data_IF_294436281788
#
_entry.id   IF_294436281788
#
_cell.length_a   1.000
_cell.length_b   1.000
_cell.length_c   1.000
_cell.angle_alpha   90.00
_cell.angle_beta   90.00
_cell.angle_gamma   90.00
#
_symmetry.space_group_name_H-M   'P 1'
#
loop_
_entity.id
_entity.type
_entity.pdbx_description
1 polymer ?
#
# COMPACT_ATOMS: atom_id res chain seq x y z
N UNK A 1 -14.40 -31.69 11.92
CA UNK A 1 -14.45 -30.47 10.86
C UNK A 1 -13.95 -29.33 11.50
N UNK A 2 -12.52 -29.16 11.24
CA UNK A 2 -12.01 -27.60 11.55
C UNK A 2 -12.81 -26.77 10.39
N UNK A 3 -13.52 -25.97 11.60
CA UNK A 3 -14.47 -24.69 10.81
C UNK A 3 -13.20 -23.87 9.91
N UNK A 4 -12.84 -24.07 9.03
CA UNK A 4 -12.23 -22.85 8.36
C UNK A 4 -12.71 -21.50 8.76
N UNK A 5 -11.77 -20.47 9.35
CA UNK A 5 -12.32 -19.31 10.21
C UNK A 5 -12.78 -18.79 8.93
N UNK A 6 -13.23 -17.55 8.78
CA UNK A 6 -14.00 -16.53 7.59
C UNK A 6 -13.14 -16.27 6.75
N UNK A 7 -11.96 -15.45 7.04
CA UNK A 7 -10.70 -14.80 6.46
C UNK A 7 -10.24 -15.78 5.77
N UNK A 8 -9.78 -16.96 6.26
CA UNK A 8 -9.39 -18.11 4.92
C UNK A 8 -10.54 -18.28 4.50
N UNK A 9 -11.38 -18.18 4.57
CA UNK A 9 -12.69 -18.94 3.44
C UNK A 9 -12.78 -17.89 2.22
N UNK A 10 -12.39 -16.30 2.27
CA UNK A 10 -11.96 -15.42 1.59
C UNK A 10 -10.59 -15.24 1.02
N UNK A 11 -9.82 -16.19 1.72
CA UNK A 11 -8.41 -16.22 1.11
C UNK A 11 -8.02 -14.44 1.28
N UNK A 12 -8.20 -14.07 2.47
CA UNK A 12 -7.56 -12.68 2.28
C UNK A 12 -6.38 -12.57 3.08
N UNK A 13 -6.46 -13.63 4.04
CA UNK A 13 -5.41 -14.18 5.14
C UNK A 13 -4.79 -15.10 5.14
N UNK A 14 -3.55 -15.95 5.38
CA UNK A 14 -2.80 -16.55 6.01
C UNK A 14 -2.69 -16.91 7.37
N UNK A 15 -2.99 -17.94 7.66
CA UNK A 15 -2.62 -18.11 9.50
C UNK A 15 -1.25 -17.61 9.72
N UNK A 16 -0.46 -18.47 8.95
CA UNK A 16 1.33 -18.73 9.46
C UNK A 16 1.92 -17.23 9.25
N UNK A 17 1.09 -16.17 8.23
CA UNK A 17 2.50 -15.08 7.92
C UNK A 17 1.90 -13.75 8.85
N UNK A 18 0.43 -14.31 9.25
CA UNK A 18 -0.02 -12.74 10.45
C UNK A 18 0.29 -13.15 12.07
N UNK A 19 0.98 -14.36 12.33
CA UNK A 19 1.20 -14.43 13.70
C UNK A 19 2.86 -14.43 14.03
N UNK A 20 3.74 -13.58 12.97
CA UNK A 20 4.56 -13.28 13.99
C UNK A 20 4.53 -12.02 15.43
N UNK A 21 3.96 -12.66 16.14
CA UNK A 21 3.17 -11.79 17.53
C UNK A 21 4.80 -11.88 18.42
N UNK A 22 5.83 -11.08 17.66
CA UNK A 22 7.17 -10.94 18.49
C UNK A 22 6.41 -10.34 20.12
N UNK A 23 6.78 -11.25 21.20
CA UNK A 23 6.66 -10.45 22.55
C UNK A 23 7.50 -9.48 23.01
N UNK A 24 7.69 -8.40 22.58
CA UNK A 24 9.06 -7.87 23.49
C UNK A 24 8.12 -7.35 25.03
N UNK A 25 8.54 -8.06 26.13
CA UNK A 25 8.09 -7.86 27.31
C UNK A 25 8.34 -5.91 28.19
N UNK A 26 8.68 -5.54 26.93
CA UNK A 26 9.19 -4.21 27.63
C UNK A 26 8.71 -3.08 26.95
N UNK A 27 8.19 -2.88 25.78
CA UNK A 27 7.48 -1.56 25.24
C UNK A 27 6.09 -2.32 24.32
N UNK A 28 4.98 -2.18 24.50
CA UNK A 28 3.64 -2.55 24.45
C UNK A 28 2.89 -2.28 23.28
N UNK A 29 3.83 -1.76 22.06
CA UNK A 29 3.25 -1.44 20.83
C UNK A 29 4.02 -1.91 19.83
N UNK A 30 4.00 -3.09 19.59
CA UNK A 30 4.77 -3.94 17.84
C UNK A 30 3.68 -3.25 16.65
N UNK A 31 3.70 -2.60 16.11
CA UNK A 31 3.44 -2.58 15.11
C UNK A 31 3.38 -2.48 14.03
N UNK A 32 2.44 -3.75 13.26
CA UNK A 32 2.54 -4.22 11.71
C UNK A 32 2.66 -2.76 10.51
N UNK A 33 3.94 -3.27 10.44
CA UNK A 33 3.87 -2.23 9.02
C UNK A 33 3.06 -3.18 7.88
N UNK A 34 2.01 -3.15 7.74
CA UNK A 34 0.98 -3.78 6.16
C UNK A 34 1.41 -3.11 5.25
N UNK A 35 2.66 -3.59 4.53
CA UNK A 35 2.83 -2.97 3.24
C UNK A 35 2.85 -3.93 2.23
N UNK A 36 2.45 -3.34 1.21
CA UNK A 36 0.96 -3.26 0.69
C UNK A 36 0.03 -4.08 0.15
N UNK A 37 -0.99 -4.16 0.91
CA UNK A 37 -2.45 -4.46 -0.13
C UNK A 37 -2.47 -3.77 -1.04
N UNK A 38 -1.48 -4.32 -2.27
CA UNK A 38 -1.95 -3.46 -3.68
C UNK A 38 -3.30 -4.08 -4.07
N UNK A 39 -3.91 -2.88 -4.35
CA UNK A 39 -5.30 -2.99 -5.28
C UNK A 39 -4.77 -2.81 -6.81
N UNK A 40 -5.39 -3.36 -7.33
CA UNK A 40 -5.07 -3.38 -9.13
C UNK A 40 -4.65 -1.57 -9.72
N UNK A 41 -5.03 -0.85 -8.35
CA UNK A 41 -4.93 0.46 -9.03
C UNK A 41 -4.79 1.64 -7.82
N UNK A 42 -4.21 0.90 -6.42
CA UNK A 42 -3.81 1.85 -5.45
C UNK A 42 -3.04 0.89 -4.97
N UNK A 43 -2.14 1.36 -4.08
CA UNK A 43 -1.00 1.26 -3.09
C UNK A 43 -1.55 1.84 -1.37
N UNK A 44 -1.82 0.38 -0.47
CA UNK A 44 -2.12 0.80 0.78
C UNK A 44 -1.27 0.92 1.43
N UNK A 45 -0.82 1.71 2.64
CA UNK A 45 0.36 1.40 3.47
C UNK A 45 -0.69 2.11 5.04
N UNK A 46 -0.23 0.62 5.84
CA UNK A 46 -0.51 1.05 7.19
C UNK A 46 0.28 0.70 8.31
N UNK A 47 0.10 1.07 9.57
CA UNK A 47 0.51 0.71 10.70
C UNK A 47 -0.33 0.47 11.70
N UNK A 48 -0.38 -0.81 11.88
CA UNK A 48 -1.44 -1.40 12.55
C UNK A 48 -0.86 -2.36 13.77
N UNK A 49 -1.60 -1.96 14.96
CA UNK A 49 -1.46 -3.21 16.32
C UNK A 49 -2.77 -4.14 16.77
N UNK A 50 -2.39 -5.68 17.14
CA UNK A 50 -3.19 -6.22 17.12
C UNK A 50 -3.99 -5.60 18.91
N UNK A 51 -5.26 -6.13 19.02
CA UNK A 51 -6.24 -6.23 20.05
C UNK A 51 -6.59 -7.45 19.84
N UNK A 52 -7.53 -8.15 20.99
CA UNK A 52 -8.36 -9.25 20.83
C UNK A 52 -9.67 -9.36 20.24
N UNK A 53 -10.41 -7.34 20.32
CA UNK A 53 -11.56 -7.24 19.41
C UNK A 53 -11.49 -6.92 17.60
N UNK A 54 -9.95 -6.77 17.48
CA UNK A 54 -9.40 -6.33 16.22
C UNK A 54 -8.32 -5.66 16.17
N UNK A 55 -8.02 -5.49 15.03
CA UNK A 55 -6.52 -4.89 14.84
C UNK A 55 -6.96 -3.52 14.62
N UNK A 56 -6.23 -2.58 14.86
CA UNK A 56 -6.06 -0.79 14.98
C UNK A 56 -4.96 -0.35 14.44
N UNK A 57 -5.63 0.65 13.35
CA UNK A 57 -5.07 0.90 12.54
C UNK A 57 -4.22 2.17 13.64
N UNK A 58 -2.88 2.30 13.44
CA UNK A 58 -2.51 4.00 13.90
C UNK A 58 -2.28 5.26 12.94
N UNK A 59 -1.60 4.61 11.95
CA UNK A 59 -1.42 5.33 10.34
C UNK A 59 -1.65 5.02 9.28
N UNK A 60 -2.46 5.44 8.34
CA UNK A 60 -2.77 4.87 7.07
C UNK A 60 -2.35 6.03 6.15
N UNK A 61 -1.86 5.82 5.16
CA UNK A 61 -1.32 6.06 3.54
C UNK A 61 -1.92 5.74 2.71
N UNK A 62 -2.18 6.45 1.31
CA UNK A 62 -2.97 5.39 -0.06
C UNK A 62 -2.12 6.50 -0.99
N UNK A 63 -2.03 5.72 -2.34
CA UNK A 63 -1.31 6.27 -2.97
C UNK A 63 -2.62 7.13 -3.54
N UNK A 64 -3.71 7.51 -4.25
CA UNK A 64 -4.68 8.17 -3.76
C UNK A 64 -4.69 9.45 -3.36
N UNK A 65 -3.56 9.82 -2.65
CA UNK A 65 -3.11 10.69 -1.94
C UNK A 65 -2.32 11.64 -2.73
N UNK A 66 -1.26 10.78 -3.35
CA UNK A 66 -0.44 11.77 -3.59
C UNK A 66 0.00 12.44 -4.83
N UNK A 67 -0.98 12.03 -5.77
CA UNK A 67 -1.93 13.89 -6.67
C UNK A 67 -1.78 15.22 -5.77
N UNK A 68 -1.64 15.60 -4.78
CA UNK A 68 -2.18 16.37 -3.77
C UNK A 68 -0.49 16.73 -3.79
N UNK A 69 0.31 15.95 -3.39
CA UNK A 69 1.74 16.33 -3.37
C UNK A 69 2.53 16.10 -5.13
N UNK A 70 1.86 16.51 -6.00
CA UNK A 70 2.43 16.75 -7.27
C UNK A 70 2.52 15.52 -8.37
N UNK A 71 2.24 14.02 -7.31
CA UNK A 71 2.07 12.81 -8.55
C UNK A 71 0.97 12.55 -9.24
N UNK A 72 0.68 13.12 -10.39
CA UNK A 72 -0.84 12.70 -10.96
C UNK A 72 -0.92 11.97 -11.72
N UNK A 73 0.25 11.09 -12.04
CA UNK A 73 0.55 9.77 -13.14
C UNK A 73 1.09 9.02 -12.07
N UNK A 74 0.65 7.43 -12.70
CA UNK A 74 1.52 6.23 -12.15
C UNK A 74 1.41 5.76 -10.83
N UNK A 75 0.24 5.47 -10.76
CA UNK A 75 0.15 5.48 -8.58
C UNK A 75 0.31 4.43 -8.10
N UNK A 76 0.52 3.33 -9.27
CA UNK A 76 0.60 1.97 -8.56
C UNK A 76 2.22 1.56 -9.12
N UNK A 77 2.92 2.26 -9.68
CA UNK A 77 4.56 1.80 -9.66
C UNK A 77 5.56 2.02 -8.62
N UNK A 78 6.54 1.19 -8.62
CA UNK A 78 7.87 1.26 -7.79
C UNK A 78 8.23 2.34 -6.61
N UNK A 79 8.13 3.68 -7.45
CA UNK A 79 8.31 4.74 -6.87
C UNK A 79 6.99 5.51 -6.64
N UNK A 80 5.78 5.06 -6.30
CA UNK A 80 4.95 5.61 -5.84
C UNK A 80 5.06 4.91 -4.18
N UNK A 81 4.83 3.74 -4.91
CA UNK A 81 5.30 2.56 -3.69
C UNK A 81 6.12 3.08 -2.47
N UNK A 82 7.12 3.73 -3.40
CA UNK A 82 8.66 4.53 -2.25
C UNK A 82 7.35 5.75 -1.58
N UNK A 83 6.81 6.45 -2.73
CA UNK A 83 6.69 7.79 -2.08
C UNK A 83 5.33 7.50 -1.07
N UNK A 84 4.26 6.11 -0.87
CA UNK A 84 3.31 5.84 -0.14
C UNK A 84 4.20 5.59 1.63
N UNK A 85 5.22 4.85 0.99
CA UNK A 85 6.03 4.25 2.70
C UNK A 85 6.71 5.51 3.53
N UNK A 86 7.35 6.29 2.09
CA UNK A 86 7.62 7.87 2.99
C UNK A 86 6.77 8.65 3.24
N UNK A 87 5.20 8.55 3.06
CA UNK A 87 4.35 9.70 3.10
C UNK A 87 3.80 8.90 4.96
N UNK A 88 3.73 7.65 4.92
CA UNK A 88 2.87 6.85 5.65
C UNK A 88 4.22 6.99 7.43
N UNK A 89 5.43 6.86 6.92
CA UNK A 89 6.68 7.07 7.76
C UNK A 89 6.30 8.22 8.61
N UNK A 90 6.92 9.63 7.64
CA UNK A 90 6.22 10.99 8.22
C UNK A 90 5.39 11.37 9.06
N UNK A 91 4.25 10.85 8.41
CA UNK A 91 2.94 11.43 9.14
C UNK A 91 2.79 10.56 10.47
N UNK A 92 3.66 9.26 10.61
CA UNK A 92 3.54 8.66 11.98
C UNK A 92 4.53 9.12 13.01
N UNK A 93 5.88 9.56 12.66
CA UNK A 93 6.31 9.89 13.26
C UNK A 93 6.00 11.63 13.66
N UNK A 94 5.49 11.88 13.12
CA UNK A 94 5.07 13.58 13.10
C UNK A 94 3.81 13.08 14.55
N UNK A 95 3.25 12.21 14.14
CA UNK A 95 2.00 12.00 15.14
C UNK A 95 2.61 11.79 16.55
N UNK A 96 3.43 11.46 16.63
CA UNK A 96 4.04 10.48 18.06
C UNK A 96 5.65 11.68 18.41
N UNK A 97 5.89 12.88 17.77
CA UNK A 97 6.51 13.88 18.28
C UNK A 97 7.91 13.43 17.59
N UNK A 98 8.54 12.39 16.74
CA UNK A 98 9.89 12.19 16.59
C UNK A 98 10.07 12.37 15.13
N UNK A 99 9.51 13.26 14.94
CA UNK A 99 9.75 13.66 13.60
C UNK A 99 11.15 14.42 13.14
N UNK A 100 11.36 15.19 14.57
CA UNK A 100 12.84 16.48 14.29
C UNK A 100 14.20 14.95 14.84
N UNK A 101 13.96 14.12 15.81
CA UNK A 101 15.15 13.06 16.03
C UNK A 101 15.10 12.37 15.04
N UNK A 102 13.97 11.69 14.69
CA UNK A 102 14.49 11.10 13.06
C UNK A 102 13.69 11.21 11.88
N UNK A 103 15.12 11.87 10.80
CA UNK A 103 14.81 12.93 9.94
C UNK A 103 14.77 11.63 8.80
N UNK A 104 15.43 10.53 8.80
CA UNK A 104 15.83 9.41 7.87
C UNK A 104 16.94 10.24 7.00
N UNK A 105 16.82 9.40 5.86
CA UNK A 105 17.64 9.47 4.32
C UNK A 105 17.16 10.50 3.80
N UNK A 106 17.79 11.92 3.82
CA UNK A 106 16.74 13.47 3.07
C UNK A 106 16.71 13.07 1.78
N UNK A 107 17.95 12.41 0.96
CA UNK A 107 18.17 12.07 0.06
C UNK A 107 18.48 10.87 -0.55
N UNK A 108 17.33 10.32 -1.56
CA UNK A 108 17.21 9.15 -1.91
C UNK A 108 18.40 8.82 -2.93
N UNK A 109 19.15 8.65 -2.19
CA UNK A 109 20.53 7.81 -2.59
C UNK A 109 20.35 6.29 -2.73
N UNK A 110 19.53 5.56 -2.51
CA UNK A 110 19.30 4.16 -3.24
C UNK A 110 20.42 3.26 -2.23
N UNK A 111 20.99 3.21 -1.37
CA UNK A 111 21.97 2.37 -0.43
C UNK A 111 21.07 1.98 0.71
N UNK A 112 20.91 1.47 0.90
CA UNK A 112 20.50 0.28 2.60
C UNK A 112 20.73 1.48 3.77
N UNK A 113 19.47 1.79 4.52
CA UNK A 113 19.33 2.63 5.86
C UNK A 113 18.95 2.11 6.67
N UNK A 114 19.69 2.23 7.93
CA UNK A 114 19.15 1.77 8.85
C UNK A 114 19.40 2.55 9.65
N UNK A 115 18.17 3.49 10.69
CA UNK A 115 17.94 4.04 11.90
C UNK A 115 18.85 3.45 13.21
N UNK A 116 19.81 4.59 13.54
CA UNK A 116 20.70 4.58 14.30
C UNK A 116 20.24 4.75 15.78
N UNK A 117 20.15 3.81 17.10
CA UNK A 117 19.65 4.52 17.97
C UNK A 117 20.50 5.84 18.38
N UNK A 118 19.68 6.86 18.78
CA UNK A 118 20.49 8.04 19.25
C UNK A 118 20.40 7.97 20.92
N UNK A 119 20.63 8.79 21.83
CA UNK A 119 20.69 9.55 22.83
C UNK A 119 19.60 9.86 23.62
N UNK A 120 18.82 9.67 23.18
CA UNK A 120 16.96 10.06 23.25
C UNK A 120 16.22 8.91 23.29
N UNK A 121 14.72 9.75 22.47
CA UNK A 121 13.77 8.27 22.43
C UNK A 121 14.11 7.20 21.55
N UNK A 122 14.10 6.20 21.55
CA UNK A 122 14.08 4.94 20.62
C UNK A 122 13.43 5.01 19.13
N UNK A 123 13.93 4.71 18.25
CA UNK A 123 13.51 4.66 16.75
C UNK A 123 12.10 4.13 16.81
N UNK A 124 11.27 4.53 16.17
CA UNK A 124 9.83 3.63 16.08
C UNK A 124 9.85 2.01 15.78
N UNK A 125 10.23 0.94 16.05
CA UNK A 125 10.23 -0.43 15.13
C UNK A 125 8.84 -0.53 15.11
N UNK A 126 8.98 -1.05 13.72
CA UNK A 126 8.02 -1.67 12.82
C UNK A 126 8.25 -3.08 12.12
N UNK A 127 6.99 -4.24 12.02
CA UNK A 127 8.00 -5.38 11.64
C UNK A 127 6.93 -5.51 10.21
N UNK A 128 7.54 -5.51 8.91
CA UNK A 128 6.72 -5.67 7.59
C UNK A 128 5.46 -6.87 7.67
N UNK A 129 4.66 -6.54 7.65
CA UNK A 129 3.61 -7.87 7.31
C UNK A 129 3.20 -7.42 5.67
N UNK A 130 4.08 -8.51 4.81
CA UNK A 130 3.41 -8.66 3.66
C UNK A 130 2.52 -9.47 2.81
N UNK A 131 1.71 -9.62 4.05
CA UNK A 131 0.55 -10.84 4.10
C UNK A 131 0.58 -11.92 2.86
N UNK A 132 -0.36 -11.95 1.95
CA UNK A 132 0.10 -13.38 1.36
C UNK A 132 0.41 -13.16 -0.09
N UNK A 133 1.46 -11.76 -0.34
CA UNK A 133 1.95 -11.16 -1.58
C UNK A 133 3.05 -12.23 -1.56
N UNK A 134 3.86 -12.73 -2.38
CA UNK A 134 5.30 -13.60 -3.21
C UNK A 134 6.55 -12.77 -2.71
N UNK A 135 7.30 -13.09 -1.64
CA UNK A 135 8.26 -12.24 -1.47
C UNK A 135 9.36 -12.42 -2.62
N UNK A 136 9.17 -11.36 -3.88
CA UNK A 136 10.25 -11.46 -5.05
C UNK A 136 10.98 -10.23 -4.64
N UNK A 137 12.17 -10.50 -5.23
CA UNK A 137 13.20 -9.04 -5.20
C UNK A 137 12.36 -8.43 -5.93
N UNK A 138 12.95 -7.28 -5.73
CA UNK A 138 11.96 -6.31 -6.82
C UNK A 138 10.46 -6.08 -6.63
N UNK A 139 9.84 -6.79 -5.95
CA UNK A 139 8.69 -6.56 -5.51
C UNK A 139 8.39 -4.85 -4.84
N UNK A 140 7.39 -4.24 -5.47
CA UNK A 140 6.62 -2.99 -5.25
C UNK A 140 6.44 -2.93 -3.62
N UNK A 141 6.01 -3.90 -2.65
CA UNK A 141 6.13 -3.83 -1.47
C UNK A 141 7.72 -3.68 -0.49
N UNK A 142 9.14 -4.00 -1.21
CA UNK A 142 10.29 -3.19 -0.55
C UNK A 142 10.38 -1.99 -1.14
N UNK A 143 9.57 -1.76 -2.15
CA UNK A 143 9.69 -0.44 -2.50
C UNK A 143 9.04 1.05 -1.19
N UNK A 144 7.74 0.55 -1.12
CA UNK A 144 7.49 1.00 0.20
C UNK A 144 7.71 0.78 1.24
N UNK A 145 8.53 -0.49 1.69
CA UNK A 145 9.59 -0.71 2.46
C UNK A 145 10.66 0.29 2.60
N UNK A 146 11.35 0.42 1.68
CA UNK A 146 12.41 1.30 1.12
C UNK A 146 11.97 3.07 2.00
N UNK A 147 10.99 3.44 1.04
CA UNK A 147 10.26 4.89 1.47
C UNK A 147 10.42 4.74 3.28
N UNK A 148 9.63 4.08 3.94
CA UNK A 148 8.93 3.97 5.22
C UNK A 148 10.75 4.56 5.82
N UNK A 149 11.45 3.04 5.74
CA UNK A 149 13.27 3.42 6.16
C UNK A 149 13.58 4.83 5.53
N UNK A 150 13.77 5.02 4.86
CA UNK A 150 14.02 6.46 4.29
C UNK A 150 13.49 7.35 5.12
N UNK A 151 12.07 7.36 5.02
CA UNK A 151 11.36 8.24 6.17
C UNK A 151 11.20 7.99 7.90
N UNK A 152 12.36 7.43 8.04
CA UNK A 152 12.62 6.98 9.41
C UNK A 152 12.55 6.41 10.29
N UNK A 153 11.72 5.49 9.84
CA UNK A 153 11.01 4.35 10.79
C UNK A 153 12.43 3.22 10.37
N UNK A 154 12.07 2.19 11.92
CA UNK A 154 13.04 1.76 12.08
C UNK A 154 11.99 0.12 11.58
N UNK A 155 12.98 -0.32 10.66
CA UNK A 155 12.17 -1.73 9.87
C UNK A 155 13.42 -2.94 10.27
N UNK A 156 13.45 -4.09 10.92
CA UNK A 156 14.33 -5.15 10.56
C UNK A 156 14.36 -5.59 9.29
N UNK A 157 15.26 -5.68 8.35
CA UNK A 157 15.55 -6.06 6.86
C UNK A 157 16.52 -6.94 6.40
N UNK A 158 16.64 -6.89 5.36
CA UNK A 158 17.90 -7.23 4.62
C UNK A 158 17.95 -6.94 2.97
N UNK A 159 19.17 -6.33 2.29
CA UNK A 159 19.32 -5.51 0.88
C UNK A 159 18.62 -6.99 -0.21
N UNK A 160 18.57 -7.91 0.00
CA UNK A 160 18.22 -9.50 -1.27
C UNK A 160 16.87 -8.88 -1.62
N UNK A 161 16.44 -8.16 -1.67
CA UNK A 161 15.02 -8.15 -2.01
C UNK A 161 14.18 -6.95 -2.28
N UNK A 162 15.50 -5.57 -2.05
CA UNK A 162 15.33 -4.21 -3.17
C UNK A 162 15.46 -4.50 -4.71
N UNK A 163 15.16 -3.48 -5.38
CA UNK A 163 15.37 -3.53 -7.09
C UNK A 163 16.62 -3.46 -7.33
N UNK A 164 17.70 -3.73 -8.01
CA UNK A 164 18.72 -3.97 -7.98
C UNK A 164 19.77 -4.75 -7.50
N UNK A 165 19.50 -6.16 -6.28
CA UNK A 165 20.45 -6.76 -6.33
C UNK A 165 20.46 -7.73 -6.82
N UNK A 166 21.53 -8.03 -6.98
CA UNK A 166 22.47 -9.17 -7.84
C UNK A 166 22.45 -10.20 -6.99
N UNK A 167 21.68 -11.45 -7.50
CA UNK A 167 22.26 -12.99 -6.99
C UNK A 167 23.33 -13.43 -6.75
N UNK A 168 24.38 -13.06 -7.96
CA UNK A 168 25.12 -13.52 -8.39
C UNK A 168 26.39 -13.00 -7.26
N UNK A 169 26.48 -11.39 -7.41
CA UNK A 169 27.50 -10.39 -6.78
C UNK A 169 27.12 -10.50 -5.32
N UNK A 170 25.74 -10.94 -4.75
CA UNK A 170 25.37 -10.97 -3.93
C UNK A 170 25.32 -9.55 -2.77
N UNK A 171 25.67 -8.18 -3.62
CA UNK A 171 25.69 -6.97 -3.56
C UNK A 171 24.00 -5.83 -4.00
N UNK A 172 23.82 -5.14 -3.37
CA UNK A 172 22.84 -4.24 -4.21
C UNK A 172 23.33 -3.21 -5.06
N UNK A 173 23.11 -2.88 -5.80
CA UNK A 173 23.32 -1.78 -6.99
C UNK A 173 22.78 -0.69 -6.35
N UNK A 174 23.67 0.16 -5.93
CA UNK A 174 22.66 1.60 -5.14
C UNK A 174 22.05 2.29 -6.22
N UNK A 175 23.13 2.41 -7.42
CA UNK A 175 22.18 3.47 -8.87
C UNK A 175 21.56 2.74 -9.48
N UNK A 176 20.96 2.08 -9.79
CA UNK A 176 19.77 0.75 -10.40
C UNK A 176 18.82 1.13 -9.41
N UNK A 177 18.97 0.76 -7.68
CA UNK A 177 17.73 1.05 -6.72
C UNK A 177 17.55 2.18 -7.28
N UNK A 178 18.22 3.28 -6.81
CA UNK A 178 18.16 5.11 -6.79
C UNK A 178 17.18 5.43 -8.22
N UNK A 179 17.93 4.71 -9.52
CA UNK A 179 17.10 4.71 -10.69
C UNK A 179 15.59 3.88 -10.08
N UNK A 180 14.91 2.75 -9.81
CA UNK A 180 13.80 2.33 -9.70
C UNK A 180 12.93 3.78 -8.71
N UNK A 181 13.52 4.07 -7.53
CA UNK A 181 12.97 4.95 -6.57
C UNK A 181 12.53 6.28 -7.32
N UNK A 182 13.13 6.81 -8.32
CA UNK A 182 13.32 8.21 -9.08
C UNK A 182 12.25 7.95 -10.61
N UNK A 183 11.72 6.49 -10.45
CA UNK A 183 10.58 6.06 -12.16
C UNK A 183 11.72 5.93 -12.95
N UNK A 184 13.04 6.13 -12.95
CA UNK A 184 13.78 6.12 -14.45
C UNK A 184 13.83 4.52 -15.06
N UNK A 185 12.97 3.41 -14.62
CA UNK A 185 12.83 2.29 -14.91
C UNK A 185 11.17 2.43 -16.07
N UNK A 186 10.69 3.20 -15.74
CA UNK A 186 9.51 4.20 -16.15
C UNK A 186 9.32 5.09 -17.54
N UNK A 187 10.38 5.97 -16.82
CA UNK A 187 11.00 7.18 -18.07
C UNK A 187 11.73 5.61 -19.53
N UNK A 188 12.59 4.93 -19.26
CA UNK A 188 13.51 3.64 -19.71
C UNK A 188 12.29 3.21 -20.95
N UNK A 189 11.10 2.91 -20.21
CA UNK A 189 10.31 2.07 -21.39
C UNK A 189 9.23 3.48 -21.85
N UNK A 190 8.68 4.14 -21.63
CA UNK A 190 8.67 5.58 -22.03
C UNK A 190 9.49 6.38 -23.40
N UNK A 191 10.79 6.19 -23.53
CA UNK A 191 11.59 6.26 -24.22
C UNK A 191 11.55 5.06 -25.51
N UNK A 192 11.87 4.05 -24.63
CA UNK A 192 11.13 2.69 -25.73
C UNK A 192 10.06 2.93 -26.62
N UNK A 193 8.75 3.05 -25.88
CA UNK A 193 7.36 2.81 -26.65
C UNK A 193 7.35 4.02 -27.33
N UNK A 194 8.29 5.08 -27.20
CA UNK A 194 8.14 6.43 -28.35
C UNK A 194 8.60 6.42 -29.62
N UNK A 195 9.61 5.17 -29.46
CA UNK A 195 10.08 5.21 -30.45
C UNK A 195 9.70 4.13 -31.21
N UNK A 196 9.58 2.92 -31.18
CA UNK A 196 8.96 1.17 -31.86
C UNK A 196 7.57 1.60 -31.91
N UNK A 197 6.83 1.73 -30.60
CA UNK A 197 5.09 1.10 -31.12
C UNK A 197 4.62 2.60 -29.78
N UNK A 198 4.35 3.88 -30.96
CA UNK A 198 3.58 5.03 -30.30
C UNK A 198 2.02 4.80 -30.39
N UNK A 199 1.34 3.92 -30.63
CA UNK A 199 0.14 3.09 -30.26
C UNK A 199 0.10 3.23 -29.18
N UNK A 200 1.20 2.09 -28.35
CA UNK A 200 1.19 1.17 -27.29
C UNK A 200 1.38 2.58 -26.43
N UNK A 201 1.88 3.37 -26.72
CA UNK A 201 2.59 4.73 -25.75
C UNK A 201 1.31 5.24 -25.50
N UNK A 202 0.47 5.77 -26.51
CA UNK A 202 -0.62 6.39 -26.20
C UNK A 202 -2.01 6.28 -24.86
N UNK A 203 -1.81 4.50 -25.44
CA UNK A 203 -2.38 3.99 -24.81
C UNK A 203 -2.42 3.31 -23.13
N UNK A 204 -0.40 3.10 -23.18
CA UNK A 204 -0.41 3.04 -21.75
C UNK A 204 -0.39 4.39 -21.23
N UNK A 205 0.26 5.44 -21.47
CA UNK A 205 0.99 6.56 -20.98
C UNK A 205 0.01 7.95 -21.01
N UNK A 206 -1.56 7.34 -21.62
CA UNK A 206 -2.51 8.87 -21.68
C UNK A 206 -2.63 9.45 -20.84
N UNK A 207 -2.73 9.28 -19.51
CA UNK A 207 -2.55 10.15 -17.91
C UNK A 207 -1.53 10.99 -17.81
N UNK A 208 -0.29 10.61 -18.42
CA UNK A 208 1.19 11.30 -18.47
C UNK A 208 1.36 12.38 -19.72
N UNK A 209 0.94 12.09 -20.77
CA UNK A 209 0.51 12.94 -22.08
C UNK A 209 -0.91 13.98 -21.90
N UNK A 210 -1.79 13.28 -21.21
CA UNK A 210 -2.76 14.67 -21.06
C UNK A 210 -2.48 15.52 -19.34
N UNK A 211 -1.47 15.11 -18.87
CA UNK A 211 -0.85 15.90 -17.72
C UNK A 211 0.48 17.10 -17.89
N UNK A 212 0.90 16.20 -19.89
CA UNK A 212 2.30 16.89 -20.05
C UNK A 212 3.63 16.51 -19.80
N UNK A 213 3.11 15.49 -19.19
CA UNK A 213 4.49 14.59 -18.30
C UNK A 213 5.19 14.30 -19.41
N UNK A 214 6.63 14.35 -19.30
CA UNK A 214 7.61 13.84 -20.54
C UNK A 214 8.77 12.32 -19.71
N UNK A 215 9.41 11.66 -20.29
CA UNK A 215 10.34 11.21 -19.64
C UNK A 215 11.10 11.41 -19.07
N UNK A 216 12.06 12.37 -19.45
CA UNK A 216 12.86 13.17 -18.85
C UNK A 216 12.68 13.85 -17.57
N UNK A 217 11.64 14.26 -17.28
CA UNK A 217 10.85 15.14 -16.26
C UNK A 217 10.34 14.48 -14.81
N UNK A 218 11.06 12.83 -14.85
CA UNK A 218 10.08 11.77 -13.94
C UNK A 218 10.54 12.07 -12.81
N UNK A 219 11.90 12.11 -13.17
CA UNK A 219 13.10 12.12 -11.50
C UNK A 219 13.08 13.69 -10.82
N UNK A 220 12.54 14.47 -11.34
CA UNK A 220 12.19 15.89 -10.95
C UNK A 220 10.98 15.46 -10.22
N UNK A 221 10.13 15.38 -10.96
CA UNK A 221 8.65 15.25 -10.37
C UNK A 221 8.75 14.35 -8.89
N UNK A 222 9.49 13.00 -9.21
CA UNK A 222 9.40 12.84 -7.81
C UNK A 222 10.47 13.01 -6.64
N UNK A 223 11.22 13.85 -6.54
CA UNK A 223 12.34 14.63 -6.15
C UNK A 223 10.96 15.45 -5.26
N UNK A 224 10.45 16.42 -6.30
CA UNK A 224 9.59 17.31 -5.61
C UNK A 224 8.49 17.03 -4.80
N UNK A 225 7.89 15.65 -5.32
CA UNK A 225 6.66 14.90 -4.13
C UNK A 225 7.46 14.67 -3.07
N UNK A 226 8.91 13.84 -2.73
CA UNK A 226 9.56 13.50 -1.35
C UNK A 226 9.44 15.11 -0.97
N UNK A 227 9.91 15.64 -1.34
CA UNK A 227 9.99 17.53 -0.92
C UNK A 227 8.81 17.53 0.03
N UNK A 228 7.67 17.97 -0.91
CA UNK A 228 6.69 18.25 -0.20
C UNK A 228 5.81 17.07 0.65
N UNK A 229 6.23 15.78 0.44
CA UNK A 229 5.94 14.67 1.45
C UNK A 229 6.30 15.39 2.80
N UNK A 230 7.58 15.70 2.74
CA UNK A 230 8.27 16.39 4.48
C UNK A 230 8.33 17.25 4.98
N UNK A 231 7.31 18.21 3.61
CA UNK A 231 7.14 19.46 4.36
C UNK A 231 5.75 19.33 4.69
N UNK A 232 4.19 18.40 4.54
CA UNK A 232 3.35 18.39 4.84
C UNK A 232 2.59 16.79 4.97
N UNK A 233 3.01 15.91 5.97
CA UNK A 233 2.65 14.95 6.00
C UNK A 233 1.41 14.87 6.26
N UNK A 234 0.36 15.78 6.82
CA UNK A 234 -0.84 15.58 7.30
C UNK A 234 -2.03 15.01 6.40
N UNK A 235 -3.00 14.13 7.17
CA UNK A 235 -4.16 12.92 6.51
C UNK A 235 -4.99 14.71 6.00
N UNK A 236 -5.45 15.19 5.30
CA UNK A 236 -6.62 15.75 5.07
C UNK A 236 -7.74 15.29 4.49
N UNK A 237 -8.65 15.38 5.55
CA UNK A 237 -10.11 14.97 5.59
C UNK A 237 -10.66 15.20 4.30
N UNK A 238 -11.54 14.29 3.75
CA UNK A 238 -12.12 14.67 2.15
C UNK A 238 -13.53 14.93 3.09
N UNK A 239 -14.81 16.26 2.81
CA UNK A 239 -15.46 16.77 2.83
C UNK A 239 -16.71 15.81 2.26
N UNK A 240 -17.33 14.92 3.18
CA UNK A 240 -18.18 14.05 2.77
C UNK A 240 -19.84 15.18 2.67
N UNK A 241 -20.54 15.47 2.22
CA UNK A 241 -22.05 15.66 2.27
C UNK A 241 -22.86 14.30 2.52
N UNK A 242 -23.60 14.01 3.52
CA UNK A 242 -24.27 13.33 4.02
C UNK A 242 -25.49 13.00 2.22
N UNK A 243 -26.34 11.78 2.20
CA UNK A 243 -26.79 11.86 0.83
C UNK A 243 -27.93 12.27 1.52
N UNK A 244 -28.98 13.02 1.16
CA UNK A 244 -30.54 13.67 1.31
C UNK A 244 -31.25 13.00 1.92
N UNK A 245 -31.08 11.32 0.97
CA UNK A 245 -31.93 9.91 1.36
C UNK A 245 -31.24 8.99 1.13
N UNK A 246 -31.36 7.98 2.72
CA UNK A 246 -30.93 6.88 2.94
C UNK A 246 -31.32 5.83 1.92
N UNK A 247 -30.54 5.28 0.33
CA UNK A 247 -31.33 4.30 -0.60
C UNK A 247 -30.79 3.30 0.16
N UNK A 248 -32.21 2.04 -0.07
CA UNK A 248 -31.79 0.94 0.64
C UNK A 248 -31.23 0.09 -0.63
N UNK A 249 -30.13 -0.29 -0.98
CA UNK A 249 -30.08 -1.94 -1.70
C UNK A 249 -30.33 -2.64 -2.16
N UNK A 250 -29.89 -2.93 -0.33
CA UNK A 250 -30.16 -4.41 0.33
C UNK A 250 -31.36 -4.72 -0.18
N UNK A 251 -31.89 -5.63 -0.86
CA UNK A 251 -32.93 -6.98 -0.56
C UNK A 251 -33.34 -6.91 0.88
N UNK A 252 -34.64 -6.80 1.37
CA UNK A 252 -34.93 -7.35 2.62
C UNK A 252 -35.32 -8.35 2.81
N UNK A 253 -35.17 -8.88 3.70
CA UNK A 253 -34.80 -11.03 3.77
C UNK A 253 -37.12 -10.96 4.05
N UNK A 254 -36.87 -11.98 3.16
CA UNK A 254 -38.49 -12.30 3.01
C UNK A 254 -38.94 -12.87 4.77
N UNK A 255 -40.13 -12.12 5.14
CA UNK A 255 -40.50 -12.73 6.36
C UNK A 255 -40.90 -14.21 6.61
N UNK A 256 -41.24 -15.19 7.40
CA UNK A 256 -41.63 -16.70 7.38
C UNK A 256 -42.99 -16.95 6.63
N UNK A 257 -43.64 -15.75 7.43
CA UNK A 257 -44.84 -15.72 6.24
C UNK A 257 -45.36 -15.78 4.99
N UNK A 258 -44.57 -14.71 4.23
CA UNK A 258 -44.00 -14.17 3.15
C UNK A 258 -43.35 -15.86 2.20
N UNK A 259 -42.66 -16.57 3.25
CA UNK A 259 -41.72 -17.64 2.54
C UNK A 259 -42.85 -19.17 2.10
N UNK A 260 -43.49 -19.08 3.30
CA UNK A 260 -44.31 -20.21 3.28
C UNK A 260 -45.76 -19.55 2.45
N UNK A 261 -45.67 -18.36 1.99
CA UNK A 261 -46.83 -18.67 1.16
C UNK A 261 -46.24 -18.37 -0.24
N UNK A 262 -44.92 -17.97 -0.40
CA UNK A 262 -44.53 -18.56 -1.99
C UNK A 262 -43.88 -19.86 -2.37
N UNK A 263 -43.86 -21.01 -0.79
CA UNK A 263 -43.67 -22.09 -1.03
C UNK A 263 -44.69 -22.78 -1.62
N UNK A 264 -46.62 -22.49 -0.82
CA UNK A 264 -47.05 -22.56 -1.39
C UNK A 264 -47.78 -22.69 -2.42
N UNK A 265 -47.59 -21.50 -3.37
CA UNK A 265 -47.60 -20.96 -4.57
C UNK A 265 -46.95 -21.55 -5.29
N UNK A 266 -45.77 -22.21 -5.13
CA UNK A 266 -44.88 -23.10 -5.77
C UNK A 266 -45.54 -24.35 -5.86
N UNK A 267 -45.81 -24.81 -4.73
CA UNK A 267 -46.35 -26.39 -4.60
C UNK A 267 -47.82 -26.54 -5.62
N UNK A 268 -48.52 -25.41 -5.71
CA UNK A 268 -50.01 -25.53 -6.51
C UNK A 268 -49.79 -25.15 -7.80
N UNK A 269 -48.25 -24.58 -8.10
CA UNK A 269 -48.49 -24.59 -9.76
C UNK A 269 -47.67 -25.57 -9.79
N UNK A 270 -46.76 -26.33 -9.39
CA UNK A 270 -46.59 -27.99 -10.04
C UNK A 270 -46.98 -28.67 -9.85
N UNK A 271 -48.00 -29.06 -9.48
CA UNK A 271 -49.22 -29.65 -9.27
C UNK A 271 -49.72 -29.86 -10.27
N UNK A 272 -50.44 -27.80 -10.82
CA UNK A 272 -51.14 -27.51 -11.82
C UNK A 272 -50.02 -27.93 -13.39
N UNK A 273 -49.01 -28.04 -13.25
CA UNK A 273 -48.33 -28.36 -14.83
C UNK A 273 -48.28 -29.78 -14.45
N UNK A 274 -48.62 -31.12 -13.59
CA UNK A 274 -48.59 -32.55 -13.71
C UNK A 274 -49.53 -32.71 -14.24
N UNK A 275 -50.82 -32.51 -13.76
CA UNK A 275 -52.49 -32.61 -14.41
C UNK A 275 -52.29 -32.19 -15.36
N UNK A 276 -51.90 -31.76 -16.83
CA UNK A 276 -51.93 -31.06 -18.09
C UNK A 276 -51.11 -32.19 -18.93
#
# INVERSE_FOLDING_TARGET
MISRFTTLGHCSYAYYVCKILVYDRSSLLLANLDLPFQTNKDIVAQITYATLAGDIVLTSAYAHELPRYGLKGGLTNYAAAYCTGLLLARRHLKNFELDQEYVGNETATGEDYNVEEGEGKRPFRALLDVGLVRTTTGNRVFGALKGALDGGLDVPHSEKRFAGFSKEDKSLNAETHRKYILGGHVADYMRLLKEDEPEKYQSHFNKFIKEGIEADELAEMYTKVHAAIRADPDQQKTEKKAPAEKRKWKIQKLTFEERQAALVQRLNAINAEGDA
#
